data_IF_979168530489
#
_entry.id   IF_979168530489
#
_cell.length_a   1.000
_cell.length_b   1.000
_cell.length_c   1.000
_cell.angle_alpha   90.00
_cell.angle_beta   90.00
_cell.angle_gamma   90.00
#
_symmetry.space_group_name_H-M   'P 1'
#
loop_
_entity.id
_entity.type
_entity.pdbx_description
1 polymer ?
#
# COMPACT_ATOMS: atom_id res chain seq x y z
N UNK A 1 23.32 11.34 18.05
CA UNK A 1 23.00 12.04 17.19
C UNK A 1 23.56 11.39 15.91
N UNK A 2 23.50 10.85 14.96
CA UNK A 2 23.84 10.46 13.91
C UNK A 2 24.06 10.79 12.87
N UNK A 3 24.89 11.99 12.25
CA UNK A 3 24.89 12.59 11.26
C UNK A 3 25.54 11.52 10.04
N UNK A 4 25.00 11.12 8.61
CA UNK A 4 25.93 10.63 8.18
C UNK A 4 26.20 11.28 6.86
N UNK A 5 27.22 11.85 7.16
CA UNK A 5 27.64 12.39 5.82
C UNK A 5 27.90 11.48 4.31
N UNK A 6 27.17 12.02 3.42
CA UNK A 6 27.18 10.92 2.07
C UNK A 6 28.21 12.03 1.40
N UNK A 7 29.69 12.20 0.66
CA UNK A 7 29.05 13.13 -0.31
C UNK A 7 28.96 12.03 -1.54
N UNK A 8 28.26 13.25 -2.07
CA UNK A 8 27.79 12.83 -3.75
C UNK A 8 28.73 13.21 -5.07
N UNK A 9 29.12 11.98 -5.56
CA UNK A 9 29.26 12.53 -7.34
C UNK A 9 29.76 11.65 -8.30
N UNK A 10 29.32 11.29 -9.21
CA UNK A 10 29.39 11.15 -10.64
C UNK A 10 30.80 10.06 -10.87
N UNK A 11 30.72 9.01 -11.87
CA UNK A 11 29.99 9.16 -13.28
C UNK A 11 30.40 7.63 -13.53
N UNK A 12 29.51 6.96 -14.83
CA UNK A 12 28.70 6.02 -15.32
C UNK A 12 30.06 6.05 -16.43
N UNK A 13 30.00 4.45 -17.13
CA UNK A 13 29.77 3.52 -17.21
C UNK A 13 30.76 2.05 -17.83
N UNK A 14 30.46 0.91 -17.50
CA UNK A 14 31.14 -0.43 -18.11
C UNK A 14 32.78 -0.82 -18.42
N UNK A 15 32.73 -1.69 -17.46
CA UNK A 15 33.80 -2.41 -17.42
C UNK A 15 35.10 -2.59 -17.27
N UNK A 16 36.05 -3.12 -16.71
CA UNK A 16 36.98 -3.41 -16.04
C UNK A 16 37.13 -2.90 -14.47
N UNK A 17 37.68 -4.21 -13.68
CA UNK A 17 38.30 -3.86 -12.18
C UNK A 17 37.52 -3.35 -11.11
N UNK A 18 36.71 -3.42 -10.63
CA UNK A 18 36.16 -3.21 -8.92
C UNK A 18 37.43 -3.23 -7.87
N UNK A 19 38.38 -2.21 -8.04
CA UNK A 19 39.64 -1.65 -6.88
C UNK A 19 38.27 -1.81 -5.50
N UNK A 20 38.93 -2.69 -4.64
CA UNK A 20 38.04 -2.65 -3.50
C UNK A 20 38.77 -1.58 -3.24
N UNK A 21 37.30 -0.93 -3.16
CA UNK A 21 37.46 0.48 -1.95
C UNK A 21 37.10 -0.11 -0.91
N UNK A 22 38.26 0.21 -0.09
CA UNK A 22 37.91 -0.51 1.38
C UNK A 22 37.33 0.40 2.03
N UNK A 23 36.13 0.00 2.38
CA UNK A 23 35.13 1.06 3.23
C UNK A 23 35.16 0.52 4.74
N UNK A 24 35.79 1.19 5.36
CA UNK A 24 35.49 0.86 6.91
C UNK A 24 34.47 1.67 7.13
N UNK A 25 33.89 1.03 8.68
CA UNK A 25 32.90 1.58 9.44
C UNK A 25 33.31 2.27 11.03
N UNK A 26 32.66 3.62 10.72
CA UNK A 26 32.96 3.96 11.88
C UNK A 26 31.84 3.96 13.01
N UNK A 27 32.45 3.93 14.37
CA UNK A 27 31.49 3.85 15.43
C UNK A 27 31.89 4.24 16.86
N UNK A 28 31.52 5.07 17.24
CA UNK A 28 32.17 6.05 18.34
C UNK A 28 31.26 5.11 19.74
N UNK A 29 32.07 5.16 20.70
CA UNK A 29 31.73 4.35 22.23
C UNK A 29 32.47 4.89 22.65
N UNK A 30 32.11 5.21 24.46
CA UNK A 30 32.73 5.51 25.36
C UNK A 30 34.15 6.32 25.37
N UNK A 31 33.94 8.04 23.97
CA UNK A 31 35.02 8.66 23.79
C UNK A 31 35.97 7.60 22.92
N UNK A 32 35.52 6.56 22.41
CA UNK A 32 36.85 6.03 21.78
C UNK A 32 35.96 6.32 20.15
N UNK A 33 36.70 5.98 19.15
CA UNK A 33 36.44 5.87 17.67
C UNK A 33 36.84 4.63 17.40
N UNK A 34 35.94 3.74 16.93
CA UNK A 34 36.27 2.33 16.58
C UNK A 34 35.86 2.17 14.93
N UNK A 35 37.31 1.90 14.28
CA UNK A 35 37.28 2.05 13.02
C UNK A 35 37.34 0.30 12.40
N UNK A 36 35.95 0.09 12.43
CA UNK A 36 36.18 -1.50 11.79
C UNK A 36 36.00 -1.87 10.35
N UNK A 37 36.60 -3.36 10.18
CA UNK A 37 36.37 -3.53 8.31
C UNK A 37 34.99 -4.03 8.44
N UNK A 38 34.75 -3.85 7.59
CA UNK A 38 33.18 -4.21 6.66
C UNK A 38 32.63 -5.60 7.10
N UNK A 39 32.96 -5.82 8.59
CA UNK A 39 31.72 -6.85 8.83
C UNK A 39 30.08 -6.54 8.37
N UNK A 40 29.69 -8.09 7.96
CA UNK A 40 28.56 -7.80 7.80
C UNK A 40 27.71 -7.62 9.27
N UNK A 41 27.56 -6.23 9.42
CA UNK A 41 26.99 -6.00 10.92
C UNK A 41 25.42 -6.89 11.28
N UNK A 42 25.47 -8.03 11.74
CA UNK A 42 24.64 -8.98 11.80
C UNK A 42 23.89 -7.82 13.31
N UNK A 43 22.23 -6.89 12.25
CA UNK A 43 21.62 -6.44 13.28
C UNK A 43 21.13 -7.14 14.53
N UNK A 44 21.47 -6.53 15.76
CA UNK A 44 20.85 -7.23 16.75
C UNK A 44 19.53 -7.29 16.69
N UNK A 45 19.23 -8.32 17.01
CA UNK A 45 17.48 -9.05 16.93
C UNK A 45 17.18 -8.63 17.93
N UNK A 46 16.30 -7.55 17.55
CA UNK A 46 15.29 -6.93 18.83
C UNK A 46 13.90 -7.75 18.42
N UNK A 47 13.65 -8.70 19.71
CA UNK A 47 12.09 -9.38 19.79
C UNK A 47 10.79 -8.49 19.87
N UNK A 48 11.27 -7.10 20.42
CA UNK A 48 10.59 -5.81 20.57
C UNK A 48 9.68 -5.76 19.07
N UNK A 49 10.26 -5.82 18.13
CA UNK A 49 9.96 -5.30 16.62
C UNK A 49 9.05 -6.53 16.22
N UNK A 50 9.28 -7.82 16.49
CA UNK A 50 7.78 -8.67 16.00
C UNK A 50 6.55 -8.86 16.76
N UNK A 51 6.30 -8.36 18.28
CA UNK A 51 4.89 -8.10 18.44
C UNK A 51 4.49 -6.54 17.97
N UNK A 52 2.87 -6.96 17.74
CA UNK A 52 2.81 -5.48 17.46
C UNK A 52 2.73 -4.30 18.40
N UNK A 53 2.19 -4.40 19.88
CA UNK A 53 2.54 -3.09 20.82
C UNK A 53 3.94 -3.15 20.95
N UNK A 54 4.88 -3.77 21.29
CA UNK A 54 5.94 -3.25 21.56
C UNK A 54 6.62 -2.84 20.08
N UNK A 55 6.37 -3.02 18.83
CA UNK A 55 6.52 -2.09 17.78
C UNK A 55 5.97 -0.81 17.74
N UNK A 56 4.56 -0.78 17.97
CA UNK A 56 3.61 0.44 18.24
C UNK A 56 4.28 1.73 19.24
N UNK A 57 4.93 1.26 20.06
CA UNK A 57 5.47 1.80 21.41
C UNK A 57 6.44 2.63 21.33
N UNK A 58 7.41 1.49 20.39
CA UNK A 58 9.13 1.68 19.94
C UNK A 58 8.70 2.71 18.60
N UNK A 59 7.71 2.75 17.79
CA UNK A 59 7.36 3.75 16.81
C UNK A 59 7.07 5.20 17.19
N UNK A 60 6.16 4.85 18.57
CA UNK A 60 5.61 6.54 18.60
C UNK A 60 6.58 7.22 19.49
N UNK A 61 7.78 6.83 20.16
CA UNK A 61 8.75 7.70 20.72
C UNK A 61 9.56 7.74 19.83
N UNK A 62 9.93 7.13 18.45
CA UNK A 62 10.97 7.11 17.51
C UNK A 62 10.53 8.94 17.06
N UNK A 63 11.89 9.65 17.15
CA UNK A 63 11.67 10.51 16.64
C UNK A 63 11.14 10.39 14.57
N UNK A 64 11.06 9.43 13.92
CA UNK A 64 10.98 9.06 12.14
C UNK A 64 9.76 9.68 12.23
N UNK A 65 9.97 10.50 10.92
CA UNK A 65 8.56 10.84 10.34
C UNK A 65 8.24 9.63 9.26
N UNK A 66 8.80 8.94 8.77
CA UNK A 66 8.40 7.84 7.77
C UNK A 66 9.05 6.43 7.71
N UNK A 67 8.56 5.52 7.64
CA UNK A 67 8.73 4.22 7.60
C UNK A 67 8.86 4.00 6.01
N UNK A 68 10.11 3.07 6.04
CA UNK A 68 9.83 2.26 4.28
C UNK A 68 10.51 0.74 4.87
N UNK A 69 9.85 0.24 4.10
CA UNK A 69 9.61 -1.51 4.55
C UNK A 69 10.37 -2.21 3.42
N UNK A 70 11.11 -3.50 3.35
CA UNK A 70 11.61 -4.09 2.23
C UNK A 70 10.40 -5.22 1.75
N UNK A 71 10.05 -5.28 0.43
CA UNK A 71 8.83 -6.18 0.09
C UNK A 71 9.09 -8.04 0.12
N UNK A 72 10.80 -8.06 0.74
CA UNK A 72 10.96 -9.33 1.00
C UNK A 72 11.34 -9.65 2.29
N UNK A 73 10.57 -8.79 2.97
CA UNK A 73 10.43 -9.29 4.60
C UNK A 73 8.87 -10.15 4.60
N UNK A 74 7.92 -10.41 2.91
CA UNK A 74 6.91 -11.18 3.58
C UNK A 74 5.85 -10.51 3.53
N UNK A 75 4.72 -10.40 3.31
CA UNK A 75 3.68 -9.96 3.82
C UNK A 75 2.91 -9.75 5.26
N UNK A 76 3.48 -11.14 6.28
CA UNK A 76 2.45 -11.08 7.07
C UNK A 76 3.60 -9.84 8.22
N UNK A 77 4.73 -9.64 7.79
CA UNK A 77 5.66 -8.95 8.81
C UNK A 77 4.89 -6.94 7.82
N UNK A 78 5.41 -7.11 6.47
CA UNK A 78 4.92 -6.17 5.95
C UNK A 78 3.06 -5.13 6.72
N UNK A 79 2.48 -6.28 6.78
CA UNK A 79 1.00 -5.88 7.22
C UNK A 79 1.09 -5.68 9.01
N UNK A 80 2.15 -6.32 9.74
CA UNK A 80 1.81 -6.17 11.18
C UNK A 80 2.85 -4.81 10.78
N UNK A 81 3.66 -4.10 10.60
CA UNK A 81 4.38 -2.67 10.56
C UNK A 81 2.90 -1.65 9.57
N UNK A 82 2.74 -2.43 9.04
CA UNK A 82 1.78 -1.27 8.28
C UNK A 82 0.35 -1.19 9.01
N UNK A 83 -0.17 -1.72 10.22
CA UNK A 83 -1.19 -1.89 10.96
C UNK A 83 -0.30 -0.73 12.57
N UNK A 84 1.12 -1.50 12.74
CA UNK A 84 1.34 -0.52 13.60
C UNK A 84 1.51 1.18 13.31
N UNK A 85 2.20 1.62 12.18
CA UNK A 85 1.94 2.64 11.80
C UNK A 85 0.87 3.15 11.65
N UNK A 86 -0.04 2.92 10.81
CA UNK A 86 -1.21 3.20 10.82
C UNK A 86 -1.87 3.52 12.16
N UNK A 87 -1.99 2.95 13.65
CA UNK A 87 -1.92 2.89 14.44
C UNK A 87 -1.56 4.22 15.51
N UNK A 88 -0.81 5.08 14.95
CA UNK A 88 0.00 5.93 15.33
C UNK A 88 -0.38 7.18 14.22
N UNK A 89 -0.73 7.21 13.15
CA UNK A 89 -0.94 7.93 12.09
C UNK A 89 0.37 9.00 11.24
N UNK A 90 1.46 7.37 11.14
CA UNK A 90 2.99 7.61 10.32
C UNK A 90 2.95 6.73 9.10
N UNK A 91 3.06 7.51 8.09
CA UNK A 91 3.48 7.19 6.90
C UNK A 91 4.26 6.23 6.36
N UNK A 92 3.58 4.97 6.22
CA UNK A 92 4.42 3.52 5.86
C UNK A 92 4.81 3.35 4.12
N UNK A 93 5.81 3.02 3.82
CA UNK A 93 6.52 3.29 1.72
C UNK A 93 6.51 1.84 2.01
N UNK A 94 6.11 1.03 0.73
CA UNK A 94 6.85 -0.25 0.29
C UNK A 94 8.40 0.24 -0.21
N UNK A 95 9.06 -0.39 0.14
CA UNK A 95 10.90 -0.19 -0.50
C UNK A 95 10.73 -0.14 -2.40
N UNK A 96 10.14 0.49 -2.95
CA UNK A 96 10.71 -0.02 -4.41
C UNK A 96 11.88 0.44 -5.05
N UNK A 97 12.03 -0.39 -6.08
CA UNK A 97 13.37 -0.23 -6.47
C UNK A 97 13.44 1.34 -7.09
N UNK A 98 14.55 2.05 -7.05
CA UNK A 98 14.49 3.67 -7.43
C UNK A 98 15.32 3.30 -8.69
N UNK A 99 14.84 2.83 -9.32
CA UNK A 99 15.91 3.04 -11.07
C UNK A 99 15.05 4.14 -11.89
N UNK A 100 15.83 5.09 -12.07
CA UNK A 100 15.85 6.60 -12.24
C UNK A 100 15.58 6.63 -13.96
N UNK A 101 13.88 7.16 -13.78
CA UNK A 101 13.95 8.18 -15.06
C UNK A 101 12.77 7.95 -14.93
N UNK A 102 12.54 8.55 -13.65
CA UNK A 102 10.67 9.34 -13.58
C UNK A 102 9.84 9.78 -14.59
N UNK A 103 9.85 10.30 -15.40
CA UNK A 103 8.48 11.04 -16.18
C UNK A 103 8.18 12.15 -15.65
N UNK A 104 9.34 13.32 -15.62
CA UNK A 104 8.53 14.32 -15.01
C UNK A 104 7.84 14.96 -15.24
N UNK A 105 6.23 15.22 -14.38
CA UNK A 105 5.44 15.60 -15.11
C UNK A 105 5.79 16.77 -15.81
N UNK A 106 4.78 17.13 -16.89
CA UNK A 106 5.25 18.36 -18.20
C UNK A 106 4.57 19.42 -17.66
N UNK A 107 3.68 19.64 -16.70
CA UNK A 107 2.86 20.47 -16.06
C UNK A 107 2.43 20.29 -14.49
N UNK A 108 3.15 21.15 -13.32
CA UNK A 108 2.98 20.93 -11.90
C UNK A 108 1.19 21.15 -11.93
N UNK A 109 1.15 22.34 -12.81
CA UNK A 109 -0.22 22.79 -13.00
C UNK A 109 -1.42 21.97 -13.66
N UNK A 110 -1.12 21.47 -14.40
CA UNK A 110 -2.41 20.50 -14.62
C UNK A 110 -2.32 18.89 -14.06
N UNK A 111 -1.41 18.62 -13.45
CA UNK A 111 -1.51 17.62 -12.73
C UNK A 111 -2.05 18.10 -11.78
N UNK A 112 -2.29 19.39 -11.05
CA UNK A 112 -3.37 19.99 -9.90
C UNK A 112 -4.66 19.91 -10.04
N UNK A 113 -4.93 20.63 -11.63
CA UNK A 113 -6.11 21.02 -11.89
C UNK A 113 -6.81 19.72 -12.06
N UNK A 114 -6.46 18.75 -13.20
CA UNK A 114 -6.95 17.02 -12.68
C UNK A 114 -6.94 16.42 -11.33
N UNK A 115 -5.98 16.82 -10.53
CA UNK A 115 -6.51 15.98 -9.02
C UNK A 115 -7.94 17.12 -8.39
N UNK A 116 -8.12 18.40 -8.67
CA UNK A 116 -8.93 19.37 -8.19
C UNK A 116 -10.77 18.76 -9.12
N UNK A 117 -10.60 18.53 -10.27
CA UNK A 117 -11.85 17.42 -11.11
C UNK A 117 -11.84 16.23 -10.48
N UNK A 118 -11.10 15.23 -10.59
CA UNK A 118 -11.38 14.06 -9.76
C UNK A 118 -11.87 14.62 -8.61
N UNK A 119 -11.54 15.16 -7.78
CA UNK A 119 -12.14 15.52 -6.12
C UNK A 119 -13.31 15.98 -6.52
N UNK A 120 -13.51 17.29 -7.45
CA UNK A 120 -15.17 17.51 -7.78
C UNK A 120 -15.98 15.89 -8.22
N UNK A 121 -15.27 15.68 -8.94
CA UNK A 121 -16.50 14.25 -9.10
C UNK A 121 -16.89 13.42 -8.08
N UNK A 122 -15.68 12.77 -7.35
CA UNK A 122 -15.95 11.49 -6.45
C UNK A 122 -17.01 12.71 -5.77
N UNK A 123 -16.77 14.43 -4.99
CA UNK A 123 -17.06 14.72 -4.35
C UNK A 123 -18.86 14.94 -4.55
N UNK A 124 -19.34 14.87 -5.82
CA UNK A 124 -20.51 14.88 -6.88
C UNK A 124 -21.00 13.31 -6.47
N UNK A 125 -20.08 12.52 -7.02
CA UNK A 125 -21.18 10.93 -6.89
C UNK A 125 -21.36 10.90 -5.27
N UNK A 126 -20.18 11.08 -4.34
CA UNK A 126 -20.54 10.69 -2.75
C UNK A 126 -21.88 11.28 -2.68
N UNK A 127 -21.91 12.62 -2.92
CA UNK A 127 -23.24 13.43 -2.49
C UNK A 127 -24.64 12.68 -3.56
N UNK A 128 -24.69 12.69 -4.32
CA UNK A 128 -25.89 11.94 -4.80
C UNK A 128 -25.50 10.07 -4.72
N UNK A 129 -25.36 9.56 -4.27
CA UNK A 129 -25.17 8.14 -4.05
C UNK A 129 -24.89 7.60 -2.57
N UNK A 130 -24.96 9.07 -1.67
CA UNK A 130 -25.20 9.15 -0.45
C UNK A 130 -26.64 8.16 0.01
N UNK A 131 -27.36 8.30 -0.28
CA UNK A 131 -28.53 7.76 0.39
C UNK A 131 -28.85 6.24 -0.14
N UNK A 132 -28.30 6.07 -1.33
CA UNK A 132 -27.61 4.65 -1.77
C UNK A 132 -27.15 4.41 -1.05
N UNK A 133 -25.95 4.68 -0.67
CA UNK A 133 -24.83 4.03 0.39
C UNK A 133 -24.90 4.25 1.78
N UNK A 134 -26.24 4.95 2.33
CA UNK A 134 -26.80 4.28 3.66
C UNK A 134 -28.08 3.30 3.60
N UNK A 135 -28.33 3.23 2.43
CA UNK A 135 -29.61 2.66 2.53
C UNK A 135 -28.69 0.89 2.45
N UNK A 136 -27.90 0.69 1.46
CA UNK A 136 -26.98 -0.62 1.48
C UNK A 136 -26.95 -0.73 2.76
N UNK A 137 -25.60 -0.04 3.76
CA UNK A 137 -25.16 -0.20 4.85
C UNK A 137 -26.23 -0.37 5.84
N UNK A 138 -27.51 0.25 5.79
CA UNK A 138 -28.55 -0.34 6.49
C UNK A 138 -29.19 -1.88 6.31
N UNK A 139 -29.30 -2.01 4.71
CA UNK A 139 -29.53 -3.77 4.84
C UNK A 139 -29.06 -4.67 5.03
N UNK A 140 -27.12 -4.13 4.77
CA UNK A 140 -25.98 -5.55 4.96
C UNK A 140 -26.27 -5.39 6.59
N UNK A 141 -26.27 -4.46 7.84
CA UNK A 141 -26.23 -4.65 9.22
C UNK A 141 -27.23 -5.86 9.54
N UNK A 142 -28.41 -5.94 8.97
CA UNK A 142 -30.00 -6.33 9.35
C UNK A 142 -28.99 -7.90 8.90
N UNK A 143 -28.59 -7.86 7.81
CA UNK A 143 -27.69 -9.79 7.56
C UNK A 143 -26.66 -10.39 8.55
N UNK A 144 -25.77 -9.03 8.97
CA UNK A 144 -24.33 -9.48 9.96
C UNK A 144 -24.33 -8.48 10.41
N UNK A 145 -23.98 -9.27 11.59
CA UNK A 145 -23.51 -8.61 13.27
C UNK A 145 -21.70 -8.58 13.11
N UNK A 146 -21.18 -8.69 11.88
CA UNK A 146 -19.78 -7.92 11.29
C UNK A 146 -19.64 -6.45 11.14
N UNK A 147 -18.60 -5.85 11.13
CA UNK A 147 -18.05 -4.70 10.41
C UNK A 147 -18.92 -4.66 8.63
N UNK A 148 -19.60 -3.59 8.71
CA UNK A 148 -20.34 -3.28 7.36
C UNK A 148 -19.04 -3.20 6.11
N UNK A 149 -18.27 -1.77 6.50
CA UNK A 149 -16.59 -2.33 5.83
C UNK A 149 -15.66 -2.75 6.33
N UNK A 150 -15.12 -3.75 4.86
CA UNK A 150 -14.02 -3.72 4.85
C UNK A 150 -12.79 -3.16 4.08
N UNK A 151 -11.70 -3.38 5.26
CA UNK A 151 -10.38 -2.70 4.91
C UNK A 151 -9.13 -3.18 4.55
N UNK A 152 -8.69 -2.97 3.32
CA UNK A 152 -7.71 -4.16 3.03
C UNK A 152 -6.33 -3.22 2.72
N UNK A 153 -5.56 -3.62 3.03
CA UNK A 153 -3.97 -3.23 2.85
C UNK A 153 -3.52 -3.24 1.14
N UNK A 154 -3.35 -2.12 0.57
CA UNK A 154 -2.73 -1.69 -0.91
C UNK A 154 -1.91 -0.60 -1.43
N UNK A 155 -1.33 -1.17 -2.46
CA UNK A 155 0.04 -0.01 -2.07
C UNK A 155 -0.32 1.46 -3.64
N UNK A 156 -0.33 1.77 -2.93
CA UNK A 156 -0.87 3.63 -3.94
C UNK A 156 0.76 4.20 -4.00
N UNK A 157 0.61 5.41 -4.83
CA UNK A 157 1.85 6.01 -5.50
C UNK A 157 3.32 6.24 -5.06
N UNK A 158 4.23 5.76 -5.17
CA UNK A 158 5.10 5.86 -4.95
C UNK A 158 5.34 4.35 -3.99
N UNK A 159 5.04 3.32 -3.98
CA UNK A 159 4.86 2.77 -2.72
C UNK A 159 4.04 3.18 -1.48
N UNK A 160 3.20 3.80 -1.77
CA UNK A 160 3.01 4.37 -0.60
C UNK A 160 1.87 3.48 0.51
N UNK A 161 2.07 2.97 1.36
CA UNK A 161 0.66 1.55 1.80
C UNK A 161 -0.07 2.43 2.25
N UNK A 162 -1.64 1.59 1.87
CA UNK A 162 -3.33 2.59 2.36
C UNK A 162 -4.32 1.58 2.59
N UNK A 163 -5.04 1.47 3.15
CA UNK A 163 -6.25 0.77 3.42
C UNK A 163 -7.77 1.19 2.33
N UNK A 164 -7.60 0.47 0.75
CA UNK A 164 -8.82 0.87 0.33
C UNK A 164 -10.28 0.22 1.35
N UNK A 165 -11.19 1.16 0.94
CA UNK A 165 -12.61 0.84 1.82
C UNK A 165 -13.56 0.12 0.96
N UNK A 166 -14.14 -0.95 1.08
CA UNK A 166 -15.20 -1.82 0.37
C UNK A 166 -16.49 -2.15 1.35
N UNK A 167 -17.86 -2.24 0.76
CA UNK A 167 -18.32 -3.29 1.60
C UNK A 167 -18.04 -4.19 1.56
N UNK A 168 -18.51 -4.83 2.75
CA UNK A 168 -18.62 -5.92 3.37
C UNK A 168 -18.84 -7.25 2.51
N UNK A 169 -18.94 -8.00 1.30
CA UNK A 169 -19.74 -8.77 1.11
C UNK A 169 -19.26 -10.54 1.64
N UNK A 170 -18.57 -10.86 2.60
CA UNK A 170 -17.99 -11.66 2.44
C UNK A 170 -19.05 -12.34 4.02
N UNK A 171 -19.36 -13.62 3.97
CA UNK A 171 -20.83 -13.93 5.42
C UNK A 171 -19.62 -14.06 6.81
N UNK A 172 -20.19 -13.41 7.41
CA UNK A 172 -19.52 -13.31 8.56
C UNK A 172 -19.46 -14.95 9.51
N UNK A 173 -20.18 -16.03 9.18
CA UNK A 173 -19.97 -17.55 9.22
C UNK A 173 -18.77 -18.46 8.79
N UNK A 174 -17.86 -18.53 9.18
CA UNK A 174 -16.76 -19.02 9.02
C UNK A 174 -16.94 -20.81 8.11
N UNK A 175 -17.90 -21.00 8.52
CA UNK A 175 -17.92 -22.49 8.20
C UNK A 175 -18.57 -23.59 7.11
N UNK A 176 -19.16 -22.18 6.31
CA UNK A 176 -19.28 -22.55 4.61
C UNK A 176 -17.92 -22.75 4.15
N UNK A 177 -17.20 -23.94 4.05
CA UNK A 177 -15.95 -23.51 2.89
C UNK A 177 -16.12 -23.23 1.03
N UNK A 178 -17.36 -23.01 0.83
CA UNK A 178 -17.65 -23.60 -0.30
C UNK A 178 -18.75 -22.36 -0.80
N UNK A 179 -19.17 -21.68 0.52
CA UNK A 179 -19.86 -20.30 -0.25
C UNK A 179 -20.01 -19.21 0.76
N UNK A 180 -18.23 -18.47 1.00
CA UNK A 180 -18.02 -17.07 1.93
C UNK A 180 -18.99 -15.91 1.38
N UNK A 181 -19.67 -16.05 0.17
CA UNK A 181 -20.33 -14.62 0.14
C UNK A 181 -22.05 -14.79 0.20
N UNK A 182 -22.64 -13.81 0.93
CA UNK A 182 -23.71 -13.61 0.97
C UNK A 182 -24.67 -13.26 -0.41
N UNK A 183 -25.92 -13.43 -0.78
CA UNK A 183 -26.39 -12.94 -2.04
C UNK A 183 -26.72 -11.94 -2.26
N UNK A 184 -26.83 -10.87 -1.08
CA UNK A 184 -26.73 -9.65 -1.04
C UNK A 184 -25.02 -9.34 -1.49
N UNK A 185 -24.17 -9.92 -0.93
CA UNK A 185 -22.83 -9.96 -1.53
C UNK A 185 -22.64 -10.08 -2.68
N UNK A 186 -23.48 -11.32 -3.00
CA UNK A 186 -23.46 -11.56 -4.77
C UNK A 186 -23.81 -10.79 -5.65
N UNK A 187 -24.88 -9.88 -5.25
CA UNK A 187 -25.74 -8.96 -6.17
C UNK A 187 -24.98 -7.54 -6.35
N UNK A 188 -23.96 -7.25 -4.96
CA UNK A 188 -22.79 -5.80 -4.87
C UNK A 188 -22.07 -6.15 -5.22
N UNK A 189 -21.32 -7.46 -5.28
CA UNK A 189 -20.02 -7.83 -6.74
C UNK A 189 -20.48 -7.36 -7.88
N UNK A 190 -21.56 -8.09 -8.37
CA UNK A 190 -22.08 -8.05 -9.57
C UNK A 190 -22.54 -6.74 -10.19
N UNK A 191 -22.98 -6.00 -9.05
CA UNK A 191 -23.47 -4.73 -9.75
C UNK A 191 -22.45 -3.47 -9.30
N UNK A 192 -20.87 -3.69 -8.91
CA UNK A 192 -19.85 -3.20 -8.96
C UNK A 192 -20.52 -2.18 -7.52
N UNK A 193 -21.32 -2.04 -6.48
CA UNK A 193 -21.98 -0.89 -5.75
C UNK A 193 -20.64 -1.61 -4.20
N UNK A 194 -20.19 -2.68 -4.12
CA UNK A 194 -18.75 -2.85 -3.69
C UNK A 194 -18.11 -2.00 -3.43
N UNK A 195 -17.75 -1.82 -4.01
CA UNK A 195 -16.60 -0.13 -4.21
C UNK A 195 -16.71 1.23 -4.16
N UNK A 196 -18.27 1.57 -4.08
CA UNK A 196 -18.63 2.49 -4.05
C UNK A 196 -17.80 3.41 -2.48
N UNK A 197 -17.69 2.59 -1.48
CA UNK A 197 -17.25 2.95 -0.71
C UNK A 197 -15.51 3.74 -0.91
N UNK A 198 -14.79 3.07 -1.74
CA UNK A 198 -13.34 3.63 -2.43
C UNK A 198 -13.36 5.17 -2.75
N UNK A 199 -14.85 6.14 -2.95
CA UNK A 199 -14.91 7.16 -3.23
C UNK A 199 -14.46 8.03 -1.96
N UNK A 200 -14.65 7.55 -0.69
CA UNK A 200 -14.11 8.19 0.45
C UNK A 200 -12.11 8.33 -0.10
N UNK A 201 -11.56 7.05 -0.22
CA UNK A 201 -9.77 7.26 -0.86
C UNK A 201 -9.66 7.70 -2.26
N UNK A 202 -10.81 8.40 -2.65
CA UNK A 202 -10.40 9.46 -3.57
C UNK A 202 -10.33 10.54 -3.04
N UNK A 203 -11.48 11.03 -2.20
CA UNK A 203 -11.35 12.23 -1.02
C UNK A 203 -10.10 12.57 -0.51
N UNK A 204 -9.80 11.10 -0.16
CA UNK A 204 -8.04 11.19 1.30
C UNK A 204 -7.09 11.41 0.66
N UNK A 205 -6.97 11.45 -1.21
CA UNK A 205 -5.76 11.56 -2.22
C UNK A 205 -4.82 10.02 -1.98
N UNK A 206 -5.77 9.29 -1.54
CA UNK A 206 -5.17 7.96 -1.86
C UNK A 206 -4.84 7.18 -3.72
N UNK A 207 -5.91 7.12 -3.94
CA UNK A 207 -6.09 7.21 -5.28
C UNK A 207 -6.94 8.07 -6.44
N UNK A 208 -6.91 8.27 -7.53
CA UNK A 208 -7.72 8.79 -8.51
C UNK A 208 -8.76 8.21 -8.60
N UNK A 209 -9.96 8.98 -9.58
CA UNK A 209 -10.34 7.94 -9.95
C UNK A 209 -10.10 7.20 -11.66
N UNK A 210 -9.10 8.34 -11.96
CA UNK A 210 -8.38 7.36 -13.48
C UNK A 210 -6.94 7.38 -13.11
N UNK A 211 -6.51 6.44 -13.29
CA UNK A 211 -5.18 6.06 -12.96
C UNK A 211 -4.66 4.70 -13.23
N UNK A 212 -3.60 4.00 -13.09
CA UNK A 212 -2.99 2.62 -12.65
C UNK A 212 -3.84 1.59 -11.96
N UNK A 213 -4.12 0.13 -12.37
CA UNK A 213 -4.39 -0.44 -11.52
C UNK A 213 -3.97 -0.11 -9.59
N UNK A 214 -4.92 -0.79 -8.98
CA UNK A 214 -4.68 -0.90 -7.81
C UNK A 214 -4.03 -2.25 -7.50
N UNK A 215 -3.25 -2.38 -6.50
CA UNK A 215 -1.75 -3.51 -6.38
C UNK A 215 -2.38 -3.71 -4.74
N UNK A 216 -3.11 -4.91 -4.87
CA UNK A 216 -3.54 -5.59 -3.35
C UNK A 216 -1.46 -5.58 -2.74
N UNK A 217 -1.51 -5.83 -1.29
CA UNK A 217 -0.34 -5.88 -0.76
C UNK A 217 0.31 -7.35 -1.13
N UNK A 218 -0.62 -8.09 -1.53
CA UNK A 218 0.22 -9.39 -1.20
C UNK A 218 0.75 -9.83 -2.61
N UNK A 219 -0.17 -9.14 -3.88
CA UNK A 219 0.34 -9.16 -5.60
C UNK A 219 1.30 -8.01 -5.69
N UNK A 220 1.67 -6.81 -4.74
CA UNK A 220 2.59 -6.25 -4.70
C UNK A 220 4.09 -6.37 -4.49
N UNK A 221 3.94 -7.00 -3.35
CA UNK A 221 5.24 -7.85 -3.11
C UNK A 221 5.74 -8.65 -3.84
N UNK A 222 4.88 -9.42 -4.58
CA UNK A 222 4.99 -10.52 -5.91
C UNK A 222 6.02 -9.81 -7.33
N UNK A 223 5.60 -8.63 -7.35
CA UNK A 223 6.35 -7.95 -8.29
C UNK A 223 7.54 -8.40 -8.31
N UNK A 224 7.88 -8.32 -9.72
CA UNK A 224 9.30 -8.00 -10.13
C UNK A 224 9.78 -6.65 -10.09
N UNK A 225 10.95 -6.34 -10.40
CA UNK A 225 11.96 -4.94 -10.12
C UNK A 225 11.44 -3.97 -10.77
N UNK A 226 10.84 -5.12 -12.05
CA UNK A 226 10.64 -4.24 -13.40
C UNK A 226 9.43 -3.56 -13.34
N UNK A 227 8.02 -4.69 -12.60
CA UNK A 227 7.02 -3.93 -12.98
C UNK A 227 6.62 -3.47 -11.41
N UNK A 228 7.34 -3.33 -10.56
CA UNK A 228 7.14 -2.24 -9.33
C UNK A 228 7.23 -0.78 -10.07
N UNK A 229 7.83 -0.35 -10.93
CA UNK A 229 7.84 0.99 -11.92
C UNK A 229 6.31 0.93 -11.88
N UNK A 230 5.39 -0.01 -11.94
CA UNK A 230 3.73 0.79 -12.04
C UNK A 230 3.33 1.28 -10.94
N UNK A 231 3.89 0.97 -9.75
CA UNK A 231 3.77 1.99 -8.54
C UNK A 231 4.03 2.94 -7.98
N UNK A 232 4.61 3.55 -9.45
CA UNK A 232 5.38 5.08 -8.85
C UNK A 232 4.16 5.70 -9.59
N UNK A 233 2.91 5.66 -10.04
CA UNK A 233 2.06 6.33 -10.29
C UNK A 233 0.92 6.21 -9.74
N UNK A 234 -0.12 7.24 -9.42
CA UNK A 234 -0.91 7.09 -8.44
C UNK A 234 -2.16 6.06 -8.99
N UNK A 235 -2.71 4.95 -8.31
CA UNK A 235 -3.81 4.13 -9.41
C UNK A 235 -4.95 5.05 -9.04
N UNK A 236 -5.92 4.13 -9.79
CA UNK A 236 -7.18 4.37 -10.21
C UNK A 236 -8.20 3.48 -9.91
N UNK A 237 -9.92 4.43 -9.05
CA UNK A 237 -10.75 3.43 -9.44
C UNK A 237 -11.04 2.36 -10.40
N UNK A 238 -11.30 3.15 -11.37
CA UNK A 238 -11.82 2.87 -12.74
C UNK A 238 -10.95 1.72 -13.09
N UNK A 239 -9.98 1.20 -13.23
CA UNK A 239 -8.91 0.17 -13.90
C UNK A 239 -9.14 -1.04 -13.16
N UNK A 240 -8.96 -0.69 -11.75
CA UNK A 240 -9.06 -1.58 -10.69
C UNK A 240 -10.38 -2.55 -10.95
N UNK A 241 -12.30 -1.70 -11.16
CA UNK A 241 -12.99 -2.24 -11.59
C UNK A 241 -12.98 -3.09 -12.95
N UNK A 242 -12.71 -2.47 -13.65
CA UNK A 242 -12.22 -3.17 -15.01
C UNK A 242 -11.66 -4.75 -14.67
N UNK A 243 -10.61 -5.06 -14.40
CA UNK A 243 -9.78 -6.44 -13.87
C UNK A 243 -10.83 -7.05 -12.75
N UNK A 244 -11.23 -6.36 -11.90
CA UNK A 244 -12.60 -7.13 -11.09
C UNK A 244 -13.99 -7.97 -11.78
N UNK A 245 -13.67 -6.99 -12.86
CA UNK A 245 -15.25 -7.71 -13.80
C UNK A 245 -14.50 -8.81 -14.83
N UNK A 246 -13.27 -8.04 -15.08
CA UNK A 246 -12.70 -9.75 -16.21
C UNK A 246 -12.26 -10.94 -15.55
N UNK A 247 -12.24 -10.89 -14.21
CA UNK A 247 -11.56 -11.97 -13.17
C UNK A 247 -12.66 -12.76 -13.31
N UNK A 248 -13.90 -12.12 -12.40
CA UNK A 248 -15.10 -12.47 -12.38
C UNK A 248 -15.98 -13.26 -13.28
N UNK A 249 -15.77 -13.29 -14.70
CA UNK A 249 -16.29 -13.46 -15.63
C UNK A 249 -15.64 -14.57 -16.19
N UNK A 250 -14.09 -14.53 -16.27
CA UNK A 250 -13.19 -15.75 -15.93
C UNK A 250 -13.34 -17.14 -14.91
N UNK A 251 -13.69 -16.59 -13.95
CA UNK A 251 -14.22 -17.49 -12.55
C UNK A 251 -15.67 -18.07 -12.87
N UNK A 252 -17.43 -17.38 -13.37
CA UNK A 252 -17.58 -17.78 -14.61
C UNK A 252 -17.95 -18.81 -15.09
N UNK A 253 -16.68 -18.75 -16.18
CA UNK A 253 -16.46 -19.35 -17.20
C UNK A 253 -16.07 -20.85 -17.12
N UNK A 254 -15.20 -20.91 -16.69
CA UNK A 254 -14.81 -21.84 -15.61
C UNK A 254 -15.75 -23.03 -14.81
N UNK A 255 -16.60 -22.46 -14.37
CA UNK A 255 -17.44 -22.89 -13.47
C UNK A 255 -18.92 -23.79 -14.17
N UNK A 256 -18.72 -23.26 -15.44
CA UNK A 256 -19.93 -23.74 -16.39
C UNK A 256 -19.64 -24.55 -17.77
N UNK A 257 -17.86 -24.60 -17.40
CA UNK A 257 -17.40 -25.94 -18.26
C UNK A 257 -17.00 -27.72 -17.87
#
# INVERSE_FOLDING_TARGET
MTISIAPSLYNNPSGFESKSSSYCTLQWRRNQLLVKSLGTIKQPYMASLDHHESLKECLKHSAVKLVRIDPKLGEEKVRLWADACASISKPIYLSISADNKQPKPNSVFLWGFKRLIEWAIASIFLLVLSPLMLLLALFMKVDTQAPIFERTWHVGERGKLFKIIKYRTKSANREAINQNTTQIGKWMHKSGLENLPQLLNVLRGEIGLFGSRCWTLEDAIKLTPEAQKQLNHLPGIISSWEVETESSVLHLDSQVS
#
